data_IF_922959549259
#
_entry.id   IF_922959549259
#
_cell.length_a   1.000
_cell.length_b   1.000
_cell.length_c   1.000
_cell.angle_alpha   90.00
_cell.angle_beta   90.00
_cell.angle_gamma   90.00
#
_symmetry.space_group_name_H-M   'P 1'
#
loop_
_entity.id
_entity.type
_entity.pdbx_description
1 polymer ?
#
# COMPACT_ATOMS: atom_id res chain seq x y z
N UNK A 1 -28.66 -36.76 16.56
CA UNK A 1 -28.61 -36.94 15.18
C UNK A 1 -27.08 -36.83 14.66
N UNK A 2 -26.07 -37.65 14.27
CA UNK A 2 -24.45 -37.44 14.22
C UNK A 2 -24.66 -36.12 13.03
N UNK A 3 -24.09 -35.26 13.30
CA UNK A 3 -23.40 -33.84 12.19
C UNK A 3 -22.81 -34.90 10.72
N UNK A 4 -23.41 -35.07 9.76
CA UNK A 4 -22.29 -35.93 8.73
C UNK A 4 -21.74 -34.50 8.01
N UNK A 5 -20.25 -34.48 8.78
CA UNK A 5 -19.17 -33.53 8.61
C UNK A 5 -18.89 -33.51 7.23
N UNK A 6 -19.17 -33.29 6.36
CA UNK A 6 -18.49 -32.79 5.11
C UNK A 6 -17.37 -34.37 4.67
N UNK A 7 -17.37 -35.46 4.75
CA UNK A 7 -17.24 -36.38 4.06
C UNK A 7 -18.22 -36.50 2.81
N UNK A 8 -16.65 -36.18 1.00
CA UNK A 8 -17.21 -36.84 0.52
C UNK A 8 -18.13 -37.62 -0.22
N UNK A 9 -19.70 -37.48 -0.01
CA UNK A 9 -20.11 -38.65 -0.32
C UNK A 9 -21.16 -37.95 -1.77
N UNK A 10 -20.93 -39.25 -2.26
CA UNK A 10 -21.40 -39.21 -3.85
C UNK A 10 -22.94 -40.27 -3.92
N UNK A 11 -23.83 -39.74 -5.23
CA UNK A 11 -24.99 -40.39 -5.65
C UNK A 11 -24.88 -41.44 -6.44
N UNK A 12 -25.38 -42.54 -6.77
CA UNK A 12 -25.73 -43.65 -7.82
C UNK A 12 -25.42 -42.65 -8.91
N UNK A 13 -25.90 -41.72 -9.40
CA UNK A 13 -25.88 -41.21 -10.91
C UNK A 13 -24.20 -40.63 -11.04
N UNK A 14 -23.76 -40.03 -10.21
CA UNK A 14 -22.46 -39.33 -9.93
C UNK A 14 -21.55 -40.39 -10.01
N UNK A 15 -21.45 -41.36 -9.39
CA UNK A 15 -20.68 -42.68 -9.46
C UNK A 15 -20.37 -43.44 -10.80
N UNK A 16 -22.28 -43.60 -11.30
CA UNK A 16 -22.68 -43.70 -12.79
C UNK A 16 -21.24 -43.24 -13.35
N UNK A 17 -21.26 -41.71 -14.06
CA UNK A 17 -21.20 -41.29 -14.80
C UNK A 17 -19.97 -40.59 -14.65
N UNK A 18 -18.68 -41.08 -13.94
CA UNK A 18 -17.25 -41.57 -13.57
C UNK A 18 -16.94 -42.25 -13.96
N UNK A 19 -17.64 -43.47 -13.93
CA UNK A 19 -17.70 -44.78 -14.49
C UNK A 19 -17.98 -44.67 -15.58
N UNK A 20 -18.51 -43.82 -16.72
CA UNK A 20 -18.68 -44.03 -17.73
C UNK A 20 -20.02 -44.89 -17.97
N UNK A 21 -20.80 -44.77 -17.18
CA UNK A 21 -21.93 -45.73 -17.36
C UNK A 21 -23.18 -44.56 -17.20
N UNK A 22 -24.17 -45.30 -17.94
CA UNK A 22 -25.20 -44.08 -18.18
C UNK A 22 -26.50 -43.96 -17.20
N UNK A 23 -26.42 -44.89 -16.08
CA UNK A 23 -27.57 -45.07 -15.04
C UNK A 23 -27.10 -45.90 -13.88
N UNK A 24 -27.15 -45.04 -12.85
CA UNK A 24 -27.09 -45.30 -11.53
C UNK A 24 -27.61 -46.72 -11.06
N UNK A 25 -28.38 -46.95 -11.80
CA UNK A 25 -29.24 -48.51 -11.13
C UNK A 25 -28.32 -49.43 -11.42
N UNK A 26 -27.04 -49.24 -11.95
CA UNK A 26 -25.66 -50.67 -12.12
C UNK A 26 -24.90 -50.41 -10.74
N UNK A 27 -25.28 -48.96 -10.24
CA UNK A 27 -24.69 -49.13 -9.12
C UNK A 27 -25.10 -49.65 -8.43
N UNK A 28 -26.37 -49.49 -7.91
CA UNK A 28 -27.41 -50.13 -6.94
C UNK A 28 -27.26 -51.70 -6.94
N UNK A 29 -27.23 -52.28 -8.15
CA UNK A 29 -27.05 -53.48 -8.28
C UNK A 29 -25.85 -54.48 -7.99
N UNK A 30 -24.47 -53.79 -8.18
CA UNK A 30 -23.59 -54.42 -7.66
C UNK A 30 -23.29 -54.20 -6.14
N UNK A 31 -23.95 -53.20 -5.43
CA UNK A 31 -24.19 -53.04 -3.92
C UNK A 31 -25.41 -54.39 -4.12
N UNK A 32 -26.31 -54.56 -4.40
CA UNK A 32 -26.91 -56.13 -4.01
C UNK A 32 -26.33 -57.28 -4.39
N UNK A 33 -25.24 -57.07 -5.20
CA UNK A 33 -25.20 -58.52 -5.93
C UNK A 33 -23.38 -58.66 -4.99
N UNK A 34 -23.18 -57.98 -4.54
CA UNK A 34 -21.79 -58.12 -3.84
C UNK A 34 -21.88 -57.41 -2.10
N UNK A 35 -23.04 -57.70 -1.74
CA UNK A 35 -23.52 -57.06 -0.37
C UNK A 35 -22.61 -57.79 0.47
N UNK A 36 -21.65 -58.99 0.75
CA UNK A 36 -20.78 -59.48 1.50
C UNK A 36 -19.42 -58.97 1.67
N UNK A 37 -19.29 -57.98 0.09
CA UNK A 37 -18.07 -57.04 0.48
C UNK A 37 -18.45 -55.61 1.07
N UNK A 38 -19.82 -55.68 1.14
CA UNK A 38 -20.17 -53.96 1.60
C UNK A 38 -20.29 -53.65 2.78
N UNK A 39 -20.11 -52.76 3.54
CA UNK A 39 -20.34 -52.60 4.74
C UNK A 39 -21.07 -51.33 5.19
N UNK A 40 -22.80 -51.14 5.75
CA UNK A 40 -22.97 -49.46 5.80
C UNK A 40 -22.46 -48.95 7.10
N UNK A 41 -22.36 -47.74 7.24
CA UNK A 41 -22.03 -46.08 7.53
C UNK A 41 -20.39 -46.36 7.25
N UNK A 42 -19.91 -47.24 6.94
CA UNK A 42 -18.22 -47.56 6.28
C UNK A 42 -18.19 -47.17 4.88
N UNK A 43 -18.84 -47.98 4.32
CA UNK A 43 -18.86 -48.07 2.52
C UNK A 43 -19.94 -47.16 1.54
N UNK A 44 -21.03 -47.00 2.39
CA UNK A 44 -22.38 -46.35 1.98
C UNK A 44 -22.95 -45.93 3.23
N UNK A 45 -24.01 -45.41 3.01
CA UNK A 45 -25.12 -45.27 3.87
C UNK A 45 -26.29 -44.73 3.63
N UNK A 46 -27.58 -45.38 3.65
CA UNK A 46 -28.98 -45.24 3.41
C UNK A 46 -29.15 -44.08 3.93
N UNK A 47 -29.80 -43.07 3.13
CA UNK A 47 -30.34 -41.45 3.96
C UNK A 47 -31.41 -41.61 3.28
N UNK A 48 -32.43 -41.22 3.78
CA UNK A 48 -34.12 -41.36 3.93
C UNK A 48 -34.21 -39.70 3.56
N UNK A 49 -35.08 -39.83 2.43
CA UNK A 49 -35.65 -37.89 2.38
C UNK A 49 -36.83 -38.02 3.28
N UNK A 50 -37.59 -36.93 2.59
CA UNK A 50 -38.40 -36.02 3.06
C UNK A 50 -39.59 -36.98 3.30
N UNK A 51 -39.85 -37.97 1.87
CA UNK A 51 -40.81 -38.78 1.52
C UNK A 51 -40.71 -40.28 1.90
N UNK A 52 -39.74 -40.20 2.84
CA UNK A 52 -39.03 -42.02 3.56
C UNK A 52 -38.87 -42.73 2.76
N UNK A 53 -38.43 -42.10 1.70
CA UNK A 53 -37.62 -43.48 0.24
C UNK A 53 -36.01 -43.29 0.97
N UNK A 54 -35.40 -44.21 0.85
CA UNK A 54 -34.20 -44.62 1.29
C UNK A 54 -33.17 -44.82 -0.09
N UNK A 55 -32.24 -43.65 -0.09
CA UNK A 55 -31.12 -43.31 -1.04
C UNK A 55 -30.11 -43.82 -0.91
N UNK A 56 -29.24 -44.38 -1.64
CA UNK A 56 -28.03 -45.00 -1.31
C UNK A 56 -27.10 -43.77 -1.73
N UNK A 57 -26.05 -43.47 -0.56
CA UNK A 57 -25.43 -42.39 -0.68
C UNK A 57 -23.75 -43.31 -0.55
N UNK A 58 -22.68 -42.93 -1.24
CA UNK A 58 -21.37 -43.67 -1.14
C UNK A 58 -20.19 -42.67 -0.65
N UNK A 59 -19.12 -43.41 0.51
CA UNK A 59 -18.31 -42.93 0.62
C UNK A 59 -17.09 -43.04 -0.42
N UNK A 60 -16.03 -42.26 -0.46
CA UNK A 60 -14.81 -42.49 -1.20
C UNK A 60 -14.44 -44.49 -1.24
N UNK A 61 -14.20 -44.54 0.07
CA UNK A 61 -14.07 -46.00 0.07
C UNK A 61 -14.66 -46.86 -0.50
N UNK A 62 -16.02 -46.69 -0.35
CA UNK A 62 -16.88 -47.40 -0.92
C UNK A 62 -17.12 -47.05 -2.48
N UNK A 63 -17.04 -46.23 -3.26
CA UNK A 63 -16.58 -45.61 -4.65
C UNK A 63 -15.07 -46.73 -5.11
N UNK A 64 -14.08 -46.58 -4.70
CA UNK A 64 -13.07 -47.57 -5.07
C UNK A 64 -13.19 -49.30 -4.66
N UNK A 65 -14.18 -49.19 -3.64
CA UNK A 65 -14.63 -50.61 -3.92
C UNK A 65 -15.37 -50.77 -5.43
N UNK A 66 -16.39 -50.08 -5.74
CA UNK A 66 -17.10 -50.38 -6.91
C UNK A 66 -16.56 -50.18 -8.35
N UNK A 67 -14.97 -50.32 -8.58
CA UNK A 67 -14.47 -49.85 -9.53
C UNK A 67 -13.98 -51.39 -9.85
N UNK A 68 -13.88 -52.44 -9.22
CA UNK A 68 -13.95 -53.71 -10.06
C UNK A 68 -14.35 -55.19 -8.51
N UNK A 69 -14.80 -56.27 -8.93
CA UNK A 69 -15.46 -57.07 -8.10
C UNK A 69 -14.12 -58.58 -8.88
N UNK A 70 -13.65 -59.45 -7.72
CA UNK A 70 -12.76 -60.62 -7.81
C UNK A 70 -13.53 -61.57 -7.14
N UNK A 71 -13.50 -62.45 -7.47
CA UNK A 71 -14.07 -63.72 -6.86
C UNK A 71 -13.27 -64.52 -5.36
N UNK A 72 -11.94 -64.15 -5.68
CA UNK A 72 -10.53 -65.13 -4.65
C UNK A 72 -10.89 -63.63 -3.55
N UNK A 73 -10.83 -64.96 -2.21
CA UNK A 73 -11.11 -64.23 -1.08
C UNK A 73 -9.80 -63.28 -0.45
N UNK A 74 -8.54 -63.90 -0.80
CA UNK A 74 -7.07 -62.88 -0.70
C UNK A 74 -6.97 -61.74 -1.64
N UNK A 75 -8.03 -61.75 -2.64
CA UNK A 75 -7.86 -60.60 -3.50
C UNK A 75 -8.81 -59.47 -3.48
N UNK A 76 -9.99 -59.78 -2.40
CA UNK A 76 -10.99 -59.23 -1.90
C UNK A 76 -10.33 -58.10 -0.37
N UNK A 77 -9.84 -59.27 0.57
CA UNK A 77 -9.21 -58.37 1.12
C UNK A 77 -8.17 -57.43 0.79
N UNK A 78 -6.74 -57.69 -0.26
CA UNK A 78 -6.06 -56.79 -0.63
C UNK A 78 -7.12 -55.51 -1.38
N UNK A 79 -7.74 -55.27 -2.01
CA UNK A 79 -8.98 -54.54 -2.67
C UNK A 79 -9.52 -53.61 -1.12
N UNK A 80 -9.54 -54.11 -0.33
CA UNK A 80 -10.53 -53.26 0.85
C UNK A 80 -8.90 -52.68 1.61
N UNK A 81 -7.99 -52.99 1.79
CA UNK A 81 -6.67 -52.84 2.06
C UNK A 81 -6.06 -51.43 1.22
N UNK A 82 -6.75 -51.43 0.18
CA UNK A 82 -5.95 -50.69 -1.01
C UNK A 82 -7.16 -49.54 -1.00
N UNK A 83 -8.39 -49.31 -0.59
CA UNK A 83 -9.51 -49.17 -0.45
C UNK A 83 -9.50 -47.89 0.40
N UNK A 84 -8.98 -48.56 1.79
CA UNK A 84 -8.65 -47.36 2.42
C UNK A 84 -7.54 -46.87 2.41
N UNK A 85 -6.26 -47.22 2.02
CA UNK A 85 -5.07 -46.22 1.60
C UNK A 85 -5.41 -45.68 0.74
N UNK A 86 -5.90 -45.47 -0.13
CA UNK A 86 -6.43 -44.65 -1.22
C UNK A 86 -7.23 -43.17 -0.35
N UNK A 87 -8.39 -43.76 0.47
CA UNK A 87 -9.22 -42.75 0.94
C UNK A 87 -8.25 -42.13 1.87
N UNK A 88 -7.44 -42.12 3.03
CA UNK A 88 -6.23 -42.16 3.67
C UNK A 88 -5.64 -40.92 3.28
N UNK A 89 -4.98 -41.16 1.96
CA UNK A 89 -3.94 -40.22 1.33
C UNK A 89 -4.80 -39.47 0.75
N UNK A 90 -5.67 -39.80 0.10
CA UNK A 90 -6.93 -38.20 -0.96
C UNK A 90 -6.93 -37.48 0.84
N UNK A 91 -7.90 -38.11 1.87
CA UNK A 91 -7.88 -36.91 3.01
C UNK A 91 -6.51 -36.27 3.01
N UNK A 92 -5.45 -36.95 3.33
CA UNK A 92 -4.29 -36.26 3.98
C UNK A 92 -3.74 -35.24 2.61
N UNK A 93 -4.32 -35.61 1.57
CA UNK A 93 -4.04 -34.66 0.33
C UNK A 93 -4.96 -33.42 0.65
N UNK A 94 -6.19 -33.52 0.68
CA UNK A 94 -7.09 -32.44 0.40
C UNK A 94 -6.71 -31.27 1.62
N UNK A 95 -6.42 -32.08 2.88
CA UNK A 95 -6.24 -31.41 4.19
C UNK A 95 -4.83 -30.45 3.62
N UNK A 96 -4.04 -30.73 3.16
CA UNK A 96 -2.43 -30.13 2.94
C UNK A 96 -3.45 -29.21 1.80
N UNK A 97 -4.15 -29.43 0.84
CA UNK A 97 -3.99 -28.04 -0.17
C UNK A 97 -5.00 -27.17 0.63
N UNK A 98 -6.42 -27.78 1.44
CA UNK A 98 -7.14 -26.77 2.36
C UNK A 98 -5.99 -25.54 3.41
N UNK A 99 -5.06 -26.43 3.75
CA UNK A 99 -4.36 -25.11 4.58
C UNK A 99 -3.59 -24.70 4.03
N UNK A 100 -3.05 -25.06 2.86
CA UNK A 100 -2.15 -24.21 1.83
C UNK A 100 -3.19 -23.04 0.99
N UNK A 101 -4.21 -23.43 0.70
CA UNK A 101 -5.17 -22.06 0.21
C UNK A 101 -5.72 -21.34 1.39
N UNK A 102 -5.72 -21.59 2.80
CA UNK A 102 -5.85 -20.98 3.66
C UNK A 102 -4.92 -20.23 3.89
N UNK A 103 -3.70 -20.79 4.05
CA UNK A 103 -2.35 -19.48 3.51
C UNK A 103 -1.87 -18.43 3.11
N UNK A 104 -2.63 -18.91 1.68
CA UNK A 104 -2.05 -18.14 0.65
C UNK A 104 -3.36 -16.84 1.00
N UNK A 105 -4.47 -17.21 1.13
CA UNK A 105 -5.85 -16.10 1.27
C UNK A 105 -4.91 -15.14 2.51
N UNK A 106 -4.47 -15.35 3.75
CA UNK A 106 -4.00 -14.47 4.59
C UNK A 106 -2.92 -13.71 4.22
N UNK A 107 -1.50 -14.24 3.48
CA UNK A 107 -0.85 -13.58 3.10
C UNK A 107 -1.61 -12.23 1.62
N UNK A 108 -2.49 -12.79 0.99
CA UNK A 108 -2.84 -11.95 0.18
C UNK A 108 -3.88 -10.69 0.82
N UNK A 109 -4.25 -11.04 1.62
CA UNK A 109 -4.70 -10.13 2.87
C UNK A 109 -3.94 -9.43 3.59
N UNK A 110 -3.13 -9.53 3.68
CA UNK A 110 -1.91 -8.98 5.05
C UNK A 110 -1.05 -7.97 3.73
N UNK A 111 -0.81 -8.35 2.61
CA UNK A 111 0.08 -7.71 1.24
C UNK A 111 -1.44 -6.59 0.67
N UNK A 112 -2.67 -6.88 0.86
CA UNK A 112 -3.60 -6.30 0.04
C UNK A 112 -3.45 -4.95 1.08
N UNK A 113 -3.34 -5.05 3.14
CA UNK A 113 -3.61 -4.12 3.65
C UNK A 113 -1.92 -2.99 3.95
N UNK A 114 -1.01 -4.01 3.64
CA UNK A 114 0.43 -3.25 3.82
C UNK A 114 0.31 -1.84 2.76
N UNK A 115 -0.04 -2.46 1.40
CA UNK A 115 -0.23 -1.58 0.32
C UNK A 115 -1.08 -0.36 0.70
N UNK A 116 -2.50 -0.73 1.21
CA UNK A 116 -3.23 0.08 1.40
C UNK A 116 -2.74 1.54 2.45
N UNK A 117 -2.15 0.41 3.27
CA UNK A 117 -1.27 1.23 4.68
C UNK A 117 -0.45 2.75 3.98
N UNK A 118 0.75 2.22 2.97
CA UNK A 118 1.77 2.76 2.28
C UNK A 118 0.85 3.79 1.40
N UNK A 119 0.03 3.69 0.60
CA UNK A 119 -1.12 4.48 0.00
C UNK A 119 -1.46 5.24 1.00
N UNK A 120 -1.85 5.50 1.95
CA UNK A 120 -2.77 6.06 3.32
C UNK A 120 -1.72 7.36 3.25
N UNK A 121 -0.60 6.85 3.95
CA UNK A 121 0.87 7.59 4.47
C UNK A 121 0.99 8.66 3.35
N UNK A 122 1.66 7.96 2.21
CA UNK A 122 1.54 8.98 1.02
C UNK A 122 0.38 10.42 0.78
N UNK A 123 -0.40 9.66 0.64
CA UNK A 123 -1.44 10.88 0.35
C UNK A 123 -1.32 11.93 1.85
N UNK A 124 -1.47 11.43 2.84
CA UNK A 124 -1.49 12.67 3.81
C UNK A 124 -0.05 12.80 3.95
N UNK A 125 0.82 12.12 3.44
CA UNK A 125 2.40 13.12 3.29
C UNK A 125 1.82 14.62 2.29
N UNK A 126 1.75 14.22 1.14
CA UNK A 126 1.22 15.15 0.16
C UNK A 126 0.27 15.75 0.54
N UNK A 127 -0.69 15.76 1.15
CA UNK A 127 -1.91 16.68 1.93
C UNK A 127 -1.45 17.54 2.51
N UNK A 128 -0.65 17.50 3.36
CA UNK A 128 0.47 18.09 4.52
C UNK A 128 1.16 19.49 3.40
N UNK A 129 1.53 18.47 2.65
CA UNK A 129 2.33 19.67 1.59
C UNK A 129 2.29 20.86 0.43
N UNK A 130 0.29 20.21 0.41
CA UNK A 130 -0.32 21.15 -0.47
C UNK A 130 -0.86 22.11 0.87
N UNK A 131 -0.92 21.67 2.14
CA UNK A 131 -1.58 22.89 2.71
C UNK A 131 -0.51 23.43 3.39
N UNK A 132 0.95 23.51 3.58
CA UNK A 132 2.16 24.15 3.27
C UNK A 132 2.14 24.99 2.46
N UNK A 133 2.13 24.25 1.44
CA UNK A 133 2.36 25.52 -0.23
C UNK A 133 0.75 26.56 -0.19
N UNK A 134 0.09 25.98 0.21
CA UNK A 134 -1.12 26.44 0.23
C UNK A 134 -0.85 28.34 1.20
N UNK A 135 -0.57 27.61 2.29
CA UNK A 135 -0.20 28.70 3.77
C UNK A 135 0.78 29.53 2.85
N UNK A 136 1.63 29.30 2.54
CA UNK A 136 3.15 30.21 2.20
C UNK A 136 2.57 31.69 0.86
N UNK A 137 1.59 30.52 -0.08
CA UNK A 137 1.17 31.40 -1.10
C UNK A 137 0.21 32.45 -0.87
N UNK A 138 -0.50 32.00 0.22
CA UNK A 138 -1.55 33.18 1.17
C UNK A 138 -0.92 33.81 1.44
N UNK A 139 -0.16 33.71 2.49
CA UNK A 139 1.08 34.84 3.42
C UNK A 139 2.12 35.23 2.97
N UNK A 140 2.27 35.38 1.36
CA UNK A 140 3.35 35.41 0.59
C UNK A 140 3.43 37.59 0.81
N UNK A 141 2.06 38.10 0.87
CA UNK A 141 2.18 39.28 0.72
C UNK A 141 2.18 39.78 2.06
N UNK A 142 1.98 39.10 3.70
CA UNK A 142 2.53 39.53 4.65
C UNK A 142 4.10 39.44 4.78
N UNK A 143 4.81 38.45 4.21
CA UNK A 143 5.95 38.01 4.66
C UNK A 143 6.86 38.75 4.10
N UNK A 144 6.82 39.59 3.24
CA UNK A 144 7.67 40.63 2.56
C UNK A 144 7.90 42.07 3.24
N UNK A 145 7.55 41.98 4.44
CA UNK A 145 7.75 43.08 5.43
C UNK A 145 8.26 43.72 6.61
N UNK A 146 7.97 42.45 7.36
CA UNK A 146 8.77 42.16 8.68
C UNK A 146 9.75 41.23 8.60
N UNK A 147 10.60 40.48 7.51
CA UNK A 147 11.27 39.64 8.09
C UNK A 147 13.20 40.73 8.09
N UNK A 148 14.03 40.23 9.04
CA UNK A 148 15.25 41.24 9.06
C UNK A 148 16.19 40.90 8.14
N UNK A 149 16.29 41.87 7.29
CA UNK A 149 17.19 41.31 6.02
C UNK A 149 18.45 40.94 6.17
N UNK A 150 19.64 40.00 5.98
CA UNK A 150 20.45 39.62 6.29
C UNK A 150 21.77 41.01 5.48
N UNK A 151 22.74 40.89 6.26
CA UNK A 151 23.88 41.89 5.71
C UNK A 151 24.13 41.55 4.74
N UNK A 152 23.77 40.52 4.03
CA UNK A 152 24.54 40.05 1.96
C UNK A 152 23.15 40.58 1.57
N UNK A 153 21.64 40.77 2.09
CA UNK A 153 20.99 41.23 1.01
C UNK A 153 20.26 42.78 1.32
N UNK A 154 21.32 43.20 3.02
CA UNK A 154 21.10 44.71 2.88
C UNK A 154 21.89 45.11 2.19
N UNK A 155 23.27 44.47 1.54
CA UNK A 155 24.01 44.96 0.63
C UNK A 155 23.48 45.49 -0.78
N UNK A 156 23.11 44.15 -1.53
CA UNK A 156 22.64 44.76 -2.17
C UNK A 156 21.51 45.27 -2.58
N UNK A 157 20.28 45.40 -1.52
CA UNK A 157 19.41 46.26 -1.37
C UNK A 157 20.10 47.82 -1.57
N UNK A 158 20.90 48.11 -1.01
CA UNK A 158 21.86 49.35 -1.10
C UNK A 158 22.62 49.61 -2.53
N UNK A 159 22.94 48.51 -3.33
CA UNK A 159 23.72 48.34 -4.88
C UNK A 159 22.36 49.11 -5.52
N UNK A 160 21.42 48.00 -5.62
CA UNK A 160 20.02 48.09 -6.20
C UNK A 160 19.87 49.79 -6.25
N UNK A 161 19.14 50.10 -4.70
CA UNK A 161 19.11 51.99 -4.82
C UNK A 161 19.75 52.71 -5.22
N UNK A 162 21.07 52.68 -5.05
CA UNK A 162 22.32 53.59 -5.68
C UNK A 162 21.91 53.76 -6.85
N UNK A 163 21.94 52.58 -7.86
CA UNK A 163 22.41 52.54 -9.40
C UNK A 163 21.20 52.51 -9.90
N UNK A 164 20.14 51.87 -9.79
CA UNK A 164 19.08 51.94 -10.50
C UNK A 164 17.95 53.06 -10.51
N UNK A 165 17.87 53.71 -8.79
CA UNK A 165 16.73 54.67 -8.39
C UNK A 165 17.70 55.90 -7.89
N UNK A 166 18.98 55.86 -7.94
CA UNK A 166 19.67 57.32 -7.54
C UNK A 166 18.95 57.25 -6.11
N UNK A 167 19.21 56.32 -5.28
CA UNK A 167 18.47 56.73 -3.40
C UNK A 167 19.64 55.85 -2.37
N UNK A 168 19.66 56.41 -1.53
CA UNK A 168 20.13 56.28 -0.92
C UNK A 168 19.47 55.59 0.72
N UNK A 169 20.33 54.52 1.83
CA UNK A 169 19.62 54.31 2.95
C UNK A 169 20.26 55.03 4.07
N UNK A 170 20.21 56.32 4.43
CA UNK A 170 20.37 56.79 5.43
C UNK A 170 19.50 56.12 6.74
N UNK A 171 19.95 56.34 8.07
CA UNK A 171 20.04 56.87 9.48
C UNK A 171 18.19 57.54 9.41
N UNK A 172 17.31 57.28 10.12
CA UNK A 172 16.41 57.79 10.48
C UNK A 172 16.59 59.20 11.37
N UNK A 173 17.59 59.36 12.05
CA UNK A 173 18.44 60.06 13.02
C UNK A 173 19.05 60.93 12.00
N UNK A 174 19.56 61.06 10.85
CA UNK A 174 20.54 61.26 9.85
C UNK A 174 19.47 62.57 9.56
N UNK A 175 18.12 61.89 9.09
CA UNK A 175 17.27 62.34 8.30
C UNK A 175 16.85 63.60 9.13
N UNK A 176 16.75 63.38 10.03
CA UNK A 176 16.08 64.16 11.08
C UNK A 176 16.69 65.27 11.68
N UNK A 177 18.04 65.40 11.63
CA UNK A 177 19.14 66.45 11.44
C UNK A 177 19.25 66.97 10.72
N UNK A 178 18.99 66.43 9.09
CA UNK A 178 18.88 66.86 8.06
C UNK A 178 17.57 67.98 8.03
N UNK A 179 16.59 67.65 8.16
CA UNK A 179 15.36 67.91 8.14
C UNK A 179 15.38 69.51 9.12
N UNK A 180 15.77 69.51 10.35
CA UNK A 180 16.31 70.17 11.65
C UNK A 180 16.64 71.51 10.76
N UNK A 181 17.87 71.43 9.98
CA UNK A 181 19.08 72.06 9.71
C UNK A 181 18.79 72.84 8.61
N UNK A 182 17.67 72.42 7.82
CA UNK A 182 17.05 73.42 6.41
C UNK A 182 17.25 74.59 6.58
N UNK A 183 18.32 75.03 6.00
CA UNK A 183 17.99 76.81 6.03
C UNK A 183 19.71 77.52 6.82
N UNK A 184 20.42 76.60 6.71
CA UNK A 184 22.27 76.86 7.06
C UNK A 184 22.60 76.52 5.83
N UNK A 185 23.07 77.29 4.96
CA UNK A 185 23.98 77.26 3.80
C UNK A 185 24.85 76.23 3.54
N UNK A 186 25.63 76.70 4.98
CA UNK A 186 27.39 75.73 4.92
C UNK A 186 26.84 74.97 5.28
N UNK A 187 26.16 74.25 6.42
CA UNK A 187 25.65 73.06 7.03
C UNK A 187 25.09 72.17 5.89
N UNK A 188 24.02 72.82 4.95
CA UNK A 188 23.20 71.77 4.11
C UNK A 188 24.15 71.77 3.10
N UNK A 189 24.98 72.63 2.45
CA UNK A 189 25.56 72.28 1.38
C UNK A 189 27.33 70.95 1.94
N UNK A 190 27.54 71.18 3.28
CA UNK A 190 28.10 69.80 3.60
C UNK A 190 27.51 68.32 3.86
N UNK A 191 26.67 68.41 4.10
CA UNK A 191 25.83 67.33 4.34
C UNK A 191 24.95 66.87 2.52
N UNK A 192 24.92 67.32 1.62
CA UNK A 192 24.38 66.88 0.22
C UNK A 192 25.81 66.49 -0.56
N UNK A 193 27.10 67.25 0.19
CA UNK A 193 28.38 66.51 -0.16
C UNK A 193 28.36 65.22 0.36
N UNK A 194 28.24 64.87 1.49
CA UNK A 194 28.56 63.78 1.77
C UNK A 194 27.76 62.61 1.21
N UNK A 195 26.01 63.22 1.34
CA UNK A 195 25.17 62.33 0.50
C UNK A 195 25.47 62.02 -1.28
N UNK A 196 26.20 62.63 -1.87
CA UNK A 196 26.59 62.79 -3.06
C UNK A 196 28.12 61.88 -3.07
N UNK A 197 28.76 62.25 -2.13
CA UNK A 197 29.72 61.11 -2.25
C UNK A 197 29.73 59.61 -1.64
N UNK A 198 27.92 59.40 -0.89
CA UNK A 198 28.21 58.07 -0.38
C UNK A 198 26.95 57.05 -1.96
N UNK A 199 26.46 58.19 -2.21
CA UNK A 199 25.60 57.64 -3.84
C UNK A 199 26.81 57.04 -4.58
N UNK A 200 28.04 58.08 -5.13
CA UNK A 200 29.30 57.92 -5.56
C UNK A 200 30.00 56.42 -5.64
N UNK A 201 30.01 56.29 -4.66
CA UNK A 201 30.31 55.29 -3.46
C UNK A 201 29.40 53.76 -3.93
N UNK A 202 28.28 53.96 -3.27
CA UNK A 202 27.13 52.74 -3.85
C UNK A 202 27.30 52.34 -5.27
N UNK A 203 26.84 53.53 -5.90
CA UNK A 203 27.21 53.29 -7.65
C UNK A 203 27.90 52.50 -8.25
N UNK A 204 29.40 52.29 -7.38
CA UNK A 204 30.41 52.15 -8.48
C UNK A 204 30.80 51.13 -7.06
N UNK A 205 30.31 50.23 -6.03
CA UNK A 205 30.76 49.73 -4.78
C UNK A 205 32.19 48.59 -5.66
N UNK A 206 31.83 48.32 -5.78
CA UNK A 206 32.37 46.88 -6.81
C UNK A 206 34.03 47.16 -7.07
N UNK A 207 34.14 48.27 -7.76
CA UNK A 207 35.19 48.99 -8.16
C UNK A 207 36.02 49.47 -7.16
N UNK A 208 35.21 50.39 -6.02
CA UNK A 208 35.64 50.96 -4.28
C UNK A 208 36.40 49.75 -4.13
N UNK A 209 35.68 49.00 -3.60
CA UNK A 209 36.16 47.42 -2.40
C UNK A 209 37.26 47.01 -3.17
N UNK A 210 37.52 46.63 -5.02
CA UNK A 210 38.75 46.16 -5.35
C UNK A 210 39.68 47.39 -5.11
N UNK A 211 39.63 48.08 -5.35
CA UNK A 211 40.64 49.30 -5.26
C UNK A 211 41.36 49.71 -4.07
N UNK A 212 40.10 49.44 -2.95
CA UNK A 212 40.51 49.62 -1.15
C UNK A 212 41.22 47.63 -0.94
N UNK A 213 41.08 47.00 -1.05
CA UNK A 213 42.20 46.19 -0.95
C UNK A 213 43.08 45.90 -1.80
N UNK A 214 43.60 46.08 -2.89
CA UNK A 214 45.00 46.67 -3.74
C UNK A 214 45.63 47.46 -2.71
N UNK A 215 45.19 48.22 -2.14
CA UNK A 215 45.85 49.42 -1.32
C UNK A 215 46.39 48.46 0.20
N UNK A 216 44.98 47.74 1.10
CA UNK A 216 45.30 47.28 2.08
C UNK A 216 45.98 45.87 2.01
N UNK A 217 46.38 45.86 0.92
CA UNK A 217 47.92 44.56 0.74
C UNK A 217 49.08 44.52 0.28
N UNK A 218 49.26 46.34 0.30
CA UNK A 218 50.91 46.59 0.22
C UNK A 218 51.27 47.28 1.54
#
# INVERSE_FOLDING_TARGET
>A
MQNITSNLIFTNEQIAINYGLTTGLTIAKHLRMHNDEFIENTHYFLVENSFKNKTIKWTLEGVYMLGFFIKSPKAKEYRKKVAKLLREQTQARFKTLSDENLRLNSLNHHQKIGYKSQLAQQKEKYENKIKALQYDLEHKKELSFKRKLSQKELLELRKILARDYGMICIKEWEMSLFAEKIGKDTVFEAVLNKLEKELKYWKNYDEFEEKWKKILRK
#
